data_IF_747108142762
#
_entry.id   IF_747108142762
#
_cell.length_a   1.000
_cell.length_b   1.000
_cell.length_c   1.000
_cell.angle_alpha   90.00
_cell.angle_beta   90.00
_cell.angle_gamma   90.00
#
_symmetry.space_group_name_H-M   'P 1'
#
loop_
_entity.id
_entity.type
_entity.pdbx_description
1 polymer ?
#
# COMPACT_ATOMS: atom_id res chain seq x y z
N UNK A 1 -0.58 -15.22 -22.86
CA UNK A 1 -1.37 -14.96 -21.57
C UNK A 1 -1.22 -13.30 -21.88
N UNK A 2 -2.95 -12.56 -22.40
CA UNK A 2 -2.69 -11.31 -22.11
C UNK A 2 -3.18 -11.00 -21.18
N UNK A 3 -3.24 -9.54 -20.87
CA UNK A 3 -3.34 -8.88 -19.62
C UNK A 3 -4.79 -8.91 -19.40
N UNK A 4 -5.36 -8.88 -20.35
CA UNK A 4 -7.31 -9.01 -20.41
C UNK A 4 -7.56 -10.37 -19.62
N UNK A 5 -6.50 -11.57 -20.19
CA UNK A 5 -6.81 -13.07 -19.46
C UNK A 5 -6.52 -12.53 -18.04
N UNK A 6 -5.48 -12.10 -17.67
CA UNK A 6 -4.69 -12.35 -16.86
C UNK A 6 -5.72 -11.76 -15.41
N UNK A 7 -6.28 -10.82 -15.52
CA UNK A 7 -7.18 -9.74 -14.76
C UNK A 7 -8.96 -10.35 -14.92
N UNK A 8 -9.05 -11.01 -14.34
CA UNK A 8 -10.66 -11.48 -14.36
C UNK A 8 -11.64 -11.12 -13.39
N UNK A 9 -13.03 -10.85 -13.76
CA UNK A 9 -13.57 -10.76 -12.65
C UNK A 9 -13.45 -10.77 -11.12
N UNK A 10 -13.73 -12.28 -11.22
CA UNK A 10 -13.08 -12.96 -9.97
C UNK A 10 -11.97 -13.44 -9.08
N UNK A 11 -10.80 -13.48 -10.37
CA UNK A 11 -9.19 -13.98 -10.04
C UNK A 11 -8.54 -12.71 -10.34
N UNK A 12 -7.42 -12.96 -10.34
CA UNK A 12 -6.08 -12.72 -10.87
C UNK A 12 -4.66 -13.64 -10.83
N UNK A 13 -4.99 -14.37 -12.01
CA UNK A 13 -3.75 -14.93 -13.25
C UNK A 13 -2.18 -14.25 -12.47
N UNK A 14 -1.01 -14.68 -12.02
CA UNK A 14 0.36 -13.87 -12.48
C UNK A 14 0.84 -14.42 -13.67
N UNK A 15 1.08 -13.65 -14.28
CA UNK A 15 2.19 -13.67 -15.89
C UNK A 15 3.38 -14.48 -15.79
N UNK A 16 4.00 -14.61 -14.49
CA UNK A 16 5.44 -15.02 -14.38
C UNK A 16 5.24 -16.14 -14.13
N UNK A 17 4.22 -16.94 -13.63
CA UNK A 17 4.05 -18.19 -13.15
C UNK A 17 3.04 -19.02 -13.54
N UNK A 18 2.48 -18.16 -14.00
CA UNK A 18 0.94 -19.23 -14.37
C UNK A 18 -0.13 -19.40 -13.35
N UNK A 19 0.16 -19.07 -11.58
CA UNK A 19 -0.38 -19.12 -10.54
C UNK A 19 -1.64 -18.40 -10.70
N UNK A 20 -2.81 -19.06 -10.84
CA UNK A 20 -4.20 -18.42 -10.88
C UNK A 20 -4.82 -18.39 -9.33
N UNK A 21 -6.18 -17.99 -9.07
CA UNK A 21 -7.04 -18.00 -8.01
C UNK A 21 -6.74 -17.05 -7.23
N UNK A 22 -5.92 -16.13 -7.50
CA UNK A 22 -5.77 -14.69 -6.58
C UNK A 22 -6.97 -13.78 -6.67
N UNK A 23 -7.05 -12.98 -5.22
CA UNK A 23 -7.84 -11.96 -5.21
C UNK A 23 -6.73 -10.73 -5.71
N UNK A 24 -5.61 -10.62 -4.95
CA UNK A 24 -4.89 -9.61 -5.70
C UNK A 24 -3.56 -9.92 -5.81
N UNK A 25 -2.67 -9.75 -6.67
CA UNK A 25 -1.49 -9.94 -7.26
C UNK A 25 -0.43 -9.30 -6.62
N UNK A 26 -0.62 -8.58 -5.92
CA UNK A 26 0.68 -7.44 -5.12
C UNK A 26 0.87 -8.53 -3.89
N UNK A 27 0.18 -8.95 -3.49
CA UNK A 27 0.67 -10.07 -2.34
C UNK A 27 1.29 -11.15 -2.70
N UNK A 28 1.41 -11.64 -4.27
CA UNK A 28 2.19 -12.65 -4.65
C UNK A 28 3.27 -12.35 -5.23
N UNK A 29 3.04 -11.58 -6.18
CA UNK A 29 4.77 -10.43 -6.31
C UNK A 29 5.85 -10.80 -5.15
N UNK A 30 5.11 -10.11 -3.96
CA UNK A 30 5.80 -10.16 -2.89
C UNK A 30 6.96 -11.10 -2.68
N UNK A 31 5.77 -12.22 -2.20
CA UNK A 31 6.07 -13.44 -1.57
C UNK A 31 6.66 -14.77 -1.95
N UNK A 32 6.49 -14.41 -3.87
CA UNK A 32 6.96 -15.36 -4.48
C UNK A 32 8.30 -14.79 -5.69
N UNK A 33 8.00 -13.32 -5.85
CA UNK A 33 8.95 -13.40 -6.47
C UNK A 33 9.64 -11.84 -6.09
N UNK A 34 9.65 -11.55 -5.06
CA UNK A 34 10.68 -10.62 -4.36
C UNK A 34 10.13 -9.41 -5.10
N UNK A 35 9.31 -9.02 -5.62
CA UNK A 35 9.06 -7.59 -6.67
C UNK A 35 8.05 -7.03 -6.26
N UNK A 36 8.16 -5.70 -6.48
CA UNK A 36 7.18 -4.49 -6.51
C UNK A 36 6.42 -4.15 -7.53
N UNK A 37 5.28 -4.35 -7.33
CA UNK A 37 4.03 -4.27 -7.99
C UNK A 37 3.99 -3.35 -9.29
N UNK A 38 4.69 -2.14 -9.28
CA UNK A 38 5.22 -1.09 -9.91
C UNK A 38 6.48 -1.78 -11.04
N UNK A 39 7.01 -2.48 -10.53
CA UNK A 39 8.28 -3.25 -11.39
C UNK A 39 7.66 -4.46 -12.26
N UNK A 40 6.62 -5.14 -11.66
CA UNK A 40 5.85 -6.12 -12.50
C UNK A 40 5.07 -5.07 -13.65
N UNK A 41 4.49 -3.96 -13.50
CA UNK A 41 3.42 -3.42 -14.60
C UNK A 41 4.26 -2.77 -15.58
N UNK A 42 5.58 -2.80 -15.29
CA UNK A 42 6.54 -2.04 -16.36
C UNK A 42 6.99 -3.37 -17.32
N UNK A 43 7.41 -4.07 -16.85
CA UNK A 43 7.84 -5.35 -17.17
C UNK A 43 6.68 -5.64 -18.29
N UNK A 44 5.20 -5.83 -17.88
CA UNK A 44 4.20 -6.58 -18.81
C UNK A 44 3.84 -5.44 -19.41
N UNK A 45 4.34 -4.40 -19.38
CA UNK A 45 3.61 -3.35 -20.21
C UNK A 45 1.93 -2.61 -19.47
N UNK A 46 2.13 -2.84 -18.38
CA UNK A 46 0.42 -2.54 -17.84
C UNK A 46 -0.35 -1.30 -17.44
N UNK A 47 -0.60 -0.47 -17.83
CA UNK A 47 -0.80 0.81 -16.97
C UNK A 47 -0.85 1.30 -15.84
N UNK A 48 0.43 2.25 -15.53
CA UNK A 48 0.10 2.46 -13.60
C UNK A 48 -1.04 2.71 -12.78
N UNK A 49 -2.08 3.06 -13.84
CA UNK A 49 -3.60 3.18 -13.20
C UNK A 49 -4.59 1.83 -13.12
N UNK A 50 -3.70 0.96 -13.62
CA UNK A 50 -4.63 -0.52 -13.56
C UNK A 50 -4.69 -0.93 -12.04
N UNK A 51 -5.40 -1.66 -11.74
CA UNK A 51 -5.46 -2.35 -10.00
C UNK A 51 -4.63 -3.39 -10.43
N UNK A 52 -3.84 -4.41 -9.86
CA UNK A 52 -3.50 -5.71 -9.64
C UNK A 52 -4.50 -6.76 -8.54
N UNK A 53 -5.64 -6.25 -8.57
CA UNK A 53 -6.28 -7.23 -8.17
C UNK A 53 -7.95 -7.24 -9.14
N UNK A 54 -8.70 -8.36 -8.35
CA UNK A 54 -9.41 -8.90 -9.37
C UNK A 54 -11.06 -7.90 -9.35
N UNK A 55 -11.35 -7.41 -10.17
CA UNK A 55 -12.50 -6.55 -10.37
C UNK A 55 -13.57 -6.75 -9.04
N UNK A 56 -14.16 -7.83 -8.71
CA UNK A 56 -14.93 -8.18 -8.12
C UNK A 56 -14.34 -7.44 -6.77
N UNK A 57 -13.25 -7.75 -5.91
CA UNK A 57 -12.35 -7.51 -4.88
C UNK A 57 -12.59 -5.94 -4.80
N UNK A 58 -12.12 -5.50 -5.84
CA UNK A 58 -12.12 -3.83 -5.70
C UNK A 58 -13.34 -3.09 -5.39
N UNK A 59 -14.69 -3.71 -6.08
CA UNK A 59 -16.12 -3.49 -6.09
C UNK A 59 -16.76 -3.68 -4.43
N UNK A 60 -15.93 -5.28 -4.46
CA UNK A 60 -16.34 -5.61 -2.75
C UNK A 60 -15.97 -4.68 -1.66
N UNK A 61 -14.47 -4.22 -1.92
CA UNK A 61 -13.99 -3.33 -0.89
C UNK A 61 -14.79 -1.22 -0.80
N UNK A 62 -15.13 -1.30 -2.54
CA UNK A 62 -15.51 -0.09 -2.30
C UNK A 62 -16.94 -0.11 -1.53
N UNK A 63 -17.85 -0.69 -1.86
CA UNK A 63 -19.48 -1.35 -1.25
C UNK A 63 -19.51 -1.13 0.21
N UNK A 64 -18.18 -1.96 0.68
CA UNK A 64 -17.60 -2.13 2.34
C UNK A 64 -17.26 -0.62 2.71
N UNK A 65 -17.15 0.44 2.54
CA UNK A 65 -16.14 1.67 2.46
C UNK A 65 -17.69 2.49 2.91
N UNK A 66 -18.63 2.46 1.35
CA UNK A 66 -19.80 3.15 1.63
C UNK A 66 -20.78 2.84 2.83
N UNK A 67 -20.50 1.70 2.87
CA UNK A 67 -21.46 1.40 4.33
C UNK A 67 -21.09 1.68 5.31
N UNK A 68 -19.72 1.43 5.60
CA UNK A 68 -19.04 2.26 6.58
C UNK A 68 -18.86 3.81 6.97
N UNK A 69 -19.86 4.32 5.84
CA UNK A 69 -19.75 5.38 5.99
C UNK A 69 -18.55 6.69 5.98
N UNK A 70 -17.90 5.75 5.13
CA UNK A 70 -16.04 6.54 4.92
C UNK A 70 -16.30 7.86 4.24
N UNK A 71 -17.45 7.92 3.20
CA UNK A 71 -17.02 8.67 2.36
C UNK A 71 -17.49 9.98 3.16
N UNK A 72 -18.60 10.04 3.97
CA UNK A 72 -19.26 11.34 5.11
C UNK A 72 -17.92 11.79 5.49
N UNK A 73 -17.57 10.64 6.09
CA UNK A 73 -16.16 10.56 7.56
C UNK A 73 -14.72 11.53 6.37
N UNK A 74 -14.86 11.28 5.23
CA UNK A 74 -13.89 11.58 4.59
C UNK A 74 -14.17 12.80 4.37
N UNK A 75 -15.29 13.22 3.84
CA UNK A 75 -15.79 14.94 3.49
C UNK A 75 -15.85 15.99 4.43
N UNK A 76 -16.03 14.97 5.89
CA UNK A 76 -15.51 15.86 7.36
C UNK A 76 -14.21 16.37 7.69
N UNK A 77 -13.78 15.28 7.50
CA UNK A 77 -12.14 15.32 7.57
C UNK A 77 -11.47 16.22 6.40
N UNK A 78 -11.83 16.47 5.27
CA UNK A 78 -11.40 17.48 4.54
C UNK A 78 -11.73 18.73 4.53
N UNK A 79 -12.50 18.93 5.54
CA UNK A 79 -13.45 20.52 5.63
C UNK A 79 -13.09 21.05 6.90
N UNK A 80 -12.09 20.49 7.78
CA UNK A 80 -11.58 20.45 8.81
C UNK A 80 -9.97 20.81 8.45
N UNK A 81 -9.79 19.79 7.82
CA UNK A 81 -8.19 19.71 6.97
C UNK A 81 -7.84 21.52 6.13
N UNK A 82 -9.14 21.61 5.70
CA UNK A 82 -9.16 23.18 4.63
C UNK A 82 -8.90 24.18 5.59
N UNK A 83 -9.63 24.37 6.64
CA UNK A 83 -9.83 25.43 7.55
C UNK A 83 -8.90 25.24 8.62
N UNK A 84 -7.63 24.51 8.68
CA UNK A 84 -6.55 24.18 9.27
C UNK A 84 -5.78 25.17 8.14
N UNK A 85 -5.76 24.60 6.94
CA UNK A 85 -5.10 25.57 6.08
C UNK A 85 -5.23 26.78 5.90
N UNK A 86 -6.22 27.19 5.86
CA UNK A 86 -6.31 28.41 5.69
C UNK A 86 -6.15 29.42 7.04
N UNK A 87 -6.27 29.00 8.57
CA UNK A 87 -5.80 29.23 9.44
C UNK A 87 -3.99 29.49 9.85
N UNK A 88 -3.50 28.59 8.82
CA UNK A 88 -1.78 28.89 9.19
C UNK A 88 -1.32 29.60 7.93
N UNK A 89 -2.31 29.50 6.88
CA UNK A 89 -2.57 30.82 6.00
C UNK A 89 -2.93 31.95 6.58
N UNK A 90 -3.41 31.99 7.38
CA UNK A 90 -3.74 33.87 7.92
C UNK A 90 -2.63 34.42 8.50
N UNK A 91 -1.96 33.22 9.24
CA UNK A 91 -0.87 33.72 10.32
C UNK A 91 0.23 34.08 9.38
N UNK A 92 0.73 35.27 8.77
CA UNK A 92 1.86 35.80 8.57
C UNK A 92 3.35 35.74 9.44
N UNK A 93 4.57 34.89 8.96
CA UNK A 93 5.84 34.51 9.69
C UNK A 93 6.24 36.07 10.29
N UNK A 94 6.03 36.08 11.69
CA UNK A 94 6.92 36.96 12.62
C UNK A 94 7.79 36.35 13.32
N UNK A 95 9.12 36.08 12.78
CA UNK A 95 10.24 36.23 13.75
C UNK A 95 11.48 35.30 12.85
N UNK A 96 12.21 36.01 12.21
CA UNK A 96 13.60 35.87 11.61
C UNK A 96 14.53 34.71 12.12
N UNK A 97 14.85 33.35 11.69
CA UNK A 97 16.18 32.91 12.27
C UNK A 97 17.34 33.53 13.28
N UNK A 98 17.89 33.02 14.13
CA UNK A 98 19.83 32.79 13.65
C UNK A 98 19.92 31.25 13.30
N UNK A 99 21.10 32.09 12.48
CA UNK A 99 21.60 30.82 11.76
C UNK A 99 22.94 29.98 12.61
N UNK A 100 22.99 28.69 12.51
CA UNK A 100 24.11 27.68 12.27
C UNK A 100 25.40 27.67 13.81
N UNK A 101 25.40 27.11 14.60
CA UNK A 101 26.63 26.33 15.08
C UNK A 101 26.47 24.52 14.57
N UNK A 102 27.69 24.87 13.57
CA UNK A 102 27.80 22.84 13.39
C UNK A 102 28.93 22.65 14.05
N UNK A 103 28.26 21.02 14.48
CA UNK A 103 29.47 20.03 14.74
C UNK A 103 28.94 18.43 14.30
N UNK A 104 29.74 18.04 13.85
CA UNK A 104 30.37 16.02 13.97
C UNK A 104 28.95 15.46 13.41
N UNK A 105 29.75 14.52 12.39
CA UNK A 105 29.59 13.85 12.00
C UNK A 105 28.94 12.02 12.84
N UNK A 106 28.91 11.33 11.71
CA UNK A 106 27.59 9.99 11.78
C UNK A 106 28.46 9.44 12.85
N UNK A 107 27.77 7.87 13.76
CA UNK A 107 27.70 6.85 12.48
C UNK A 107 26.27 6.08 12.69
N UNK A 108 26.34 5.34 11.58
CA UNK A 108 25.39 4.64 11.40
C UNK A 108 25.38 3.19 12.55
N UNK A 109 23.99 3.25 13.05
CA UNK A 109 23.31 1.79 13.68
C UNK A 109 22.35 1.46 13.13
N UNK A 110 22.56 0.03 12.50
CA UNK A 110 22.17 -1.14 11.81
C UNK A 110 21.45 -1.59 13.25
N UNK A 111 19.98 -1.74 13.70
CA UNK A 111 19.72 -2.66 14.29
C UNK A 111 18.37 -3.23 13.65
N UNK A 112 19.03 -4.61 12.57
CA UNK A 112 18.54 -5.86 13.03
C UNK A 112 17.41 -5.96 14.11
N UNK A 113 15.99 -6.64 13.33
CA UNK A 113 15.09 -6.85 14.15
C UNK A 113 14.87 -8.48 12.81
N UNK A 114 15.85 -9.18 13.84
CA UNK A 114 15.93 -10.87 13.74
C UNK A 114 14.56 -11.16 13.45
N UNK A 115 14.52 -11.92 11.86
CA UNK A 115 13.46 -13.41 12.26
C UNK A 115 14.01 -14.59 13.34
N UNK A 116 12.89 -14.98 14.06
CA UNK A 116 13.22 -16.00 14.60
C UNK A 116 11.81 -16.92 14.53
N UNK A 117 12.09 -17.73 14.11
CA UNK A 117 10.51 -18.67 14.07
C UNK A 117 9.65 -20.00 15.06
N UNK A 118 8.64 -19.41 14.95
CA UNK A 118 8.14 -21.07 15.35
C UNK A 118 6.94 -21.80 14.75
N UNK A 119 7.93 -22.87 14.45
CA UNK A 119 7.44 -24.31 13.75
C UNK A 119 7.20 -25.26 14.89
N UNK A 120 5.96 -25.37 14.89
CA UNK A 120 5.20 -27.15 15.11
C UNK A 120 5.57 -27.27 16.48
N UNK A 121 4.58 -27.89 17.15
CA UNK A 121 4.74 -28.76 18.31
C UNK A 121 3.06 -29.46 18.32
N UNK A 122 2.59 -30.51 18.15
CA UNK A 122 1.43 -31.28 17.77
C UNK A 122 1.28 -31.46 19.35
N UNK A 123 -0.21 -31.63 19.90
CA UNK A 123 -0.87 -33.00 20.17
C UNK A 123 -2.57 -32.37 20.37
N UNK A 124 -2.84 -33.42 19.81
CA UNK A 124 -4.33 -34.64 20.32
C UNK A 124 -4.53 -34.17 21.47
N UNK A 125 -6.10 -33.88 21.52
CA UNK A 125 -6.67 -34.92 22.36
C UNK A 125 -8.64 -34.20 22.79
N UNK A 126 -9.43 -35.22 22.76
CA UNK A 126 -10.60 -34.80 22.50
C UNK A 126 -11.30 -34.87 21.16
#
# INVERSE_FOLDING_TARGET
>A
MTVKEAFKKGEVVCMLCGKGGFKTLARHLNTAHGMKPGEYKKQFGIPGKQPLAAKNYSEARRKMALDRGLADNLAKARGVRMANIEAKKAVPAKAAKPAKAAKAAKPAKVTKVAKAPKESAKAKVA
#
